data_IF_980621690191
#
_entry.id   IF_980621690191
#
_cell.length_a   1.000
_cell.length_b   1.000
_cell.length_c   1.000
_cell.angle_alpha   90.00
_cell.angle_beta   90.00
_cell.angle_gamma   90.00
#
_symmetry.space_group_name_H-M   'P 1'
#
loop_
_entity.id
_entity.type
_entity.pdbx_description
1 polymer ?
#
# COMPACT_ATOMS: atom_id res chain seq x y z
N UNK A 1 45.45 18.28 -42.44
CA UNK A 1 44.26 19.44 -41.31
C UNK A 1 44.62 18.23 -40.01
N UNK A 2 44.78 18.25 -38.81
CA UNK A 2 45.04 17.48 -37.61
C UNK A 2 43.54 17.69 -37.11
N UNK A 3 42.68 16.75 -36.79
CA UNK A 3 41.83 16.66 -36.07
C UNK A 3 41.67 17.21 -34.63
N UNK A 4 41.14 18.43 -34.24
CA UNK A 4 41.54 18.87 -33.28
C UNK A 4 40.30 17.86 -31.92
N UNK A 5 40.71 16.93 -31.29
CA UNK A 5 40.33 16.53 -30.02
C UNK A 5 39.70 17.14 -29.61
N UNK A 6 38.29 16.52 -29.39
CA UNK A 6 37.37 17.14 -28.96
C UNK A 6 36.99 16.54 -27.30
N UNK A 7 36.82 16.98 -25.94
CA UNK A 7 37.11 16.73 -24.53
C UNK A 7 36.17 15.38 -24.93
N UNK A 8 35.50 14.24 -24.40
CA UNK A 8 34.79 13.87 -24.02
C UNK A 8 33.67 14.45 -23.01
N UNK A 9 32.20 14.46 -23.75
CA UNK A 9 30.96 15.27 -22.54
C UNK A 9 30.50 13.68 -21.90
N UNK A 10 29.47 14.46 -20.89
CA UNK A 10 29.15 13.21 -20.41
C UNK A 10 27.19 13.53 -20.91
N UNK A 11 27.61 14.36 -22.90
CA UNK A 11 26.39 15.14 -22.93
C UNK A 11 26.32 14.20 -24.21
N UNK A 12 27.67 13.51 -24.98
CA UNK A 12 27.94 13.11 -26.37
C UNK A 12 28.28 11.96 -26.24
N UNK A 13 27.63 10.81 -26.65
CA UNK A 13 27.71 9.43 -27.01
C UNK A 13 26.42 8.73 -27.64
N UNK A 14 26.63 7.58 -26.89
CA UNK A 14 25.84 6.13 -26.90
C UNK A 14 25.30 6.39 -25.68
N UNK A 15 23.56 6.84 -25.79
CA UNK A 15 23.00 6.71 -24.27
C UNK A 15 22.31 5.36 -24.34
N UNK A 16 22.22 4.69 -23.45
CA UNK A 16 20.79 3.32 -23.73
C UNK A 16 19.51 4.34 -23.29
N UNK A 17 18.66 3.68 -24.54
CA UNK A 17 17.40 3.80 -23.86
C UNK A 17 16.71 3.61 -22.93
N UNK A 18 16.01 4.48 -21.97
CA UNK A 18 14.97 3.82 -21.34
C UNK A 18 14.05 3.50 -21.44
N UNK A 19 13.77 2.08 -20.27
CA UNK A 19 12.40 1.15 -20.78
C UNK A 19 11.06 1.77 -20.28
N UNK A 20 10.40 1.71 -21.39
CA UNK A 20 9.08 2.09 -21.10
C UNK A 20 8.04 1.01 -20.71
N UNK A 21 7.56 1.21 -19.65
CA UNK A 21 6.22 1.08 -19.14
C UNK A 21 4.69 0.98 -20.08
N UNK A 22 4.53 0.44 -20.61
CA UNK A 22 3.33 0.08 -20.95
C UNK A 22 2.20 -0.13 -20.03
N UNK A 23 0.68 0.28 -20.03
CA UNK A 23 -0.58 -0.15 -19.61
C UNK A 23 -0.81 -1.90 -19.80
N UNK A 24 -1.09 -2.15 -18.34
CA UNK A 24 -0.85 -3.71 -18.49
C UNK A 24 -2.59 -3.93 -18.85
N UNK A 25 -3.38 -2.83 -19.16
CA UNK A 25 -4.82 -3.61 -19.55
C UNK A 25 -5.16 -1.88 -20.22
N UNK A 26 -5.83 -2.08 -21.43
CA UNK A 26 -6.82 -1.60 -22.18
C UNK A 26 -7.82 -2.11 -22.63
N UNK A 27 -9.16 -1.50 -21.97
CA UNK A 27 -10.24 -1.56 -22.43
C UNK A 27 -10.80 -1.38 -23.83
N UNK A 28 -11.23 -2.58 -24.71
CA UNK A 28 -11.75 -2.80 -26.26
C UNK A 28 -12.28 -1.23 -26.38
N UNK A 29 -12.81 -0.68 -26.07
CA UNK A 29 -13.73 0.26 -26.86
C UNK A 29 -12.88 1.68 -26.69
N UNK A 30 -11.79 1.92 -26.07
CA UNK A 30 -10.55 2.52 -26.07
C UNK A 30 -9.08 2.35 -27.11
N UNK A 31 -9.39 0.64 -27.28
CA UNK A 31 -8.18 0.40 -28.03
C UNK A 31 -7.94 0.34 -29.42
N UNK A 32 -9.73 2.02 -30.12
CA UNK A 32 -9.45 1.96 -31.53
C UNK A 32 -8.31 2.44 -32.24
N UNK A 33 -7.73 3.22 -31.31
CA UNK A 33 -5.99 3.29 -31.66
C UNK A 33 -4.95 2.12 -31.39
N UNK A 34 -4.37 2.05 -32.54
CA UNK A 34 -3.70 0.50 -32.46
C UNK A 34 -2.40 0.73 -31.63
N UNK A 35 -2.05 2.01 -31.07
CA UNK A 35 -1.00 2.35 -29.88
C UNK A 35 -0.76 1.95 -28.83
N UNK A 36 -2.46 2.38 -28.19
CA UNK A 36 -2.62 1.55 -27.34
C UNK A 36 -3.18 0.12 -26.44
N UNK A 37 -1.95 -0.90 -27.17
CA UNK A 37 -2.10 -2.10 -26.63
C UNK A 37 -1.74 -2.40 -25.33
N UNK A 38 -2.45 -3.20 -24.86
CA UNK A 38 -2.72 -3.92 -23.45
C UNK A 38 -1.11 -4.73 -23.20
N UNK A 39 -0.43 -4.37 -21.93
CA UNK A 39 0.64 -5.16 -21.89
C UNK A 39 0.69 -6.79 -21.62
N UNK A 40 -0.40 -6.74 -20.82
CA UNK A 40 -1.24 -7.96 -20.15
C UNK A 40 -2.36 -8.78 -20.94
N UNK A 41 -1.75 -9.63 -22.17
CA UNK A 41 -2.89 -10.17 -23.01
C UNK A 41 -3.59 -11.38 -22.04
N UNK A 42 -2.76 -11.93 -20.79
CA UNK A 42 -3.68 -12.98 -20.48
C UNK A 42 -5.04 -12.40 -18.96
N UNK A 43 -4.43 -10.96 -19.35
CA UNK A 43 -5.20 -10.29 -17.81
C UNK A 43 -6.82 -9.78 -18.92
N UNK A 44 -6.25 -9.58 -20.34
CA UNK A 44 -7.56 -9.53 -21.09
C UNK A 44 -8.40 -10.37 -21.52
N UNK A 45 -7.25 -11.69 -21.70
CA UNK A 45 -8.44 -12.79 -21.93
C UNK A 45 -9.07 -13.61 -20.67
N UNK A 46 -8.76 -13.61 -19.68
CA UNK A 46 -8.94 -13.58 -18.50
C UNK A 46 -10.59 -12.54 -18.28
N UNK A 47 -10.55 -11.22 -18.01
CA UNK A 47 -11.22 -10.64 -18.14
C UNK A 47 -12.95 -10.79 -19.17
N UNK A 48 -12.23 -11.16 -20.07
CA UNK A 48 -13.31 -11.48 -21.44
C UNK A 48 -13.62 -12.79 -21.33
N UNK A 49 -13.22 -14.12 -20.49
CA UNK A 49 -13.83 -15.14 -20.51
C UNK A 49 -14.99 -15.17 -18.94
N UNK A 50 -14.06 -14.67 -17.68
CA UNK A 50 -15.02 -15.24 -16.59
C UNK A 50 -15.94 -13.83 -16.06
N UNK A 51 -15.78 -12.41 -16.46
CA UNK A 51 -16.78 -12.17 -16.82
C UNK A 51 -17.96 -11.52 -17.50
N UNK A 52 -19.18 -11.30 -16.79
CA UNK A 52 -20.65 -11.54 -17.87
C UNK A 52 -20.36 -10.52 -18.16
N UNK A 53 -21.23 -10.04 -19.27
CA UNK A 53 -21.06 -9.01 -20.39
C UNK A 53 -21.58 -7.96 -19.73
N UNK A 54 -22.34 -7.15 -18.50
CA UNK A 54 -22.43 -5.95 -18.12
C UNK A 54 -21.19 -6.18 -16.79
N UNK A 55 -20.91 -6.54 -16.19
CA UNK A 55 -19.52 -6.56 -15.44
C UNK A 55 -18.20 -6.65 -16.39
N UNK A 56 -17.96 -6.61 -17.12
CA UNK A 56 -16.76 -6.21 -18.47
C UNK A 56 -16.52 -4.62 -18.59
N UNK A 57 -18.20 -3.95 -19.08
CA UNK A 57 -17.99 -2.96 -19.42
C UNK A 57 -17.38 -1.85 -18.15
N UNK A 58 -17.95 -2.38 -16.70
CA UNK A 58 -18.01 -1.60 -15.70
C UNK A 58 -16.26 -1.73 -15.28
N UNK A 59 -15.76 -3.45 -15.25
CA UNK A 59 -14.81 -3.39 -14.39
C UNK A 59 -13.66 -2.74 -15.45
N UNK A 60 -13.49 -3.64 -16.70
CA UNK A 60 -12.98 -3.35 -17.80
C UNK A 60 -12.55 -1.45 -17.63
N UNK A 61 -13.73 -0.40 -17.82
CA UNK A 61 -13.35 0.86 -17.67
C UNK A 61 -12.67 1.03 -16.40
N UNK A 62 -13.10 0.68 -15.28
CA UNK A 62 -11.95 0.60 -14.24
C UNK A 62 -10.58 0.18 -14.65
N UNK A 63 -10.66 -0.44 -14.83
CA UNK A 63 -8.78 -1.34 -15.31
C UNK A 63 -8.15 -0.39 -16.57
N UNK A 64 -8.52 -0.06 -17.16
CA UNK A 64 -8.35 1.27 -18.16
C UNK A 64 -7.71 2.19 -17.39
N UNK A 65 -8.38 2.47 -16.60
CA UNK A 65 -8.25 3.94 -15.64
C UNK A 65 -7.04 3.58 -14.82
N UNK A 66 -7.27 2.77 -13.79
CA UNK A 66 -6.01 2.31 -12.34
C UNK A 66 -4.65 1.86 -13.35
N UNK A 67 -4.94 1.33 -14.84
CA UNK A 67 -3.63 1.05 -15.90
C UNK A 67 -3.18 2.14 -15.58
N UNK A 68 -3.53 3.47 -16.29
CA UNK A 68 -2.63 4.55 -16.80
C UNK A 68 -2.52 5.41 -15.39
N UNK A 69 -3.41 5.30 -14.27
CA UNK A 69 -2.89 6.33 -12.82
C UNK A 69 -1.88 5.68 -12.52
N UNK A 70 -1.44 4.31 -12.15
CA UNK A 70 -0.50 3.64 -11.70
C UNK A 70 0.95 3.86 -12.80
N UNK A 71 1.14 4.58 -13.58
CA UNK A 71 2.07 4.84 -14.67
C UNK A 71 2.24 6.58 -14.53
N UNK A 72 1.69 7.11 -14.18
CA UNK A 72 1.72 8.94 -13.78
C UNK A 72 2.74 9.36 -13.08
N UNK A 73 3.57 10.05 -13.88
CA UNK A 73 4.91 10.26 -13.63
C UNK A 73 4.69 10.60 -11.66
N UNK A 74 3.90 11.24 -11.24
CA UNK A 74 3.59 11.74 -10.15
C UNK A 74 3.56 10.58 -8.98
N UNK A 75 2.75 9.36 -9.29
CA UNK A 75 2.21 7.99 -8.56
C UNK A 75 4.20 7.07 -8.71
N UNK A 76 4.92 7.34 -9.94
CA UNK A 76 5.82 6.50 -9.55
C UNK A 76 7.05 7.36 -8.92
N UNK A 77 7.10 8.49 -9.24
CA UNK A 77 7.35 9.43 -8.11
C UNK A 77 7.55 9.58 -6.54
N UNK A 78 5.81 9.02 -6.31
CA UNK A 78 5.65 8.74 -4.77
C UNK A 78 6.06 7.26 -4.59
N UNK A 79 6.20 6.17 -5.18
CA UNK A 79 6.45 5.02 -5.01
C UNK A 79 7.99 4.74 -4.91
N UNK A 80 8.78 5.56 -5.68
CA UNK A 80 10.46 5.75 -5.68
C UNK A 80 10.37 5.92 -4.40
N UNK A 81 10.09 7.35 -3.87
CA UNK A 81 10.08 8.02 -2.44
C UNK A 81 9.56 7.10 -1.69
N UNK A 82 8.80 6.26 -1.63
CA UNK A 82 8.20 5.33 -0.52
C UNK A 82 9.08 4.34 -0.40
N UNK A 83 9.64 3.89 -1.39
CA UNK A 83 10.92 2.56 -0.96
C UNK A 83 12.33 3.41 -0.75
N UNK A 84 12.86 4.56 -1.11
CA UNK A 84 13.83 5.00 -1.02
C UNK A 84 13.84 6.01 0.23
N UNK A 85 12.36 6.33 0.81
CA UNK A 85 12.83 7.43 2.74
C UNK A 85 11.83 5.95 3.01
N UNK A 86 12.33 5.07 3.14
CA UNK A 86 11.75 4.24 4.78
C UNK A 86 11.37 4.90 5.73
N UNK A 87 10.24 4.45 6.22
CA UNK A 87 9.82 4.41 7.93
C UNK A 87 10.91 4.47 8.81
N UNK A 88 10.45 5.21 9.89
CA UNK A 88 11.24 5.66 11.16
C UNK A 88 10.42 5.59 12.11
N UNK A 89 11.39 5.34 13.63
CA UNK A 89 10.22 5.09 14.88
C UNK A 89 11.37 6.28 15.36
N UNK A 90 10.10 7.16 16.12
CA UNK A 90 10.58 8.60 17.13
C UNK A 90 9.78 7.93 18.18
N UNK A 91 10.26 6.51 19.05
CA UNK A 91 9.59 6.13 20.64
C UNK A 91 9.41 7.69 21.20
N UNK A 92 10.63 8.38 21.41
CA UNK A 92 10.21 9.71 22.58
C UNK A 92 9.93 10.44 22.00
N UNK A 93 9.38 11.97 22.93
CA UNK A 93 9.15 13.03 22.39
C UNK A 93 10.34 14.04 23.04
N UNK A 94 10.45 15.46 22.31
CA UNK A 94 12.04 15.85 22.25
C UNK A 94 11.80 16.12 23.93
N UNK A 95 11.02 15.87 25.40
CA UNK A 95 11.11 15.51 26.57
C UNK A 95 11.46 14.43 27.11
N UNK A 96 11.71 13.36 26.39
CA UNK A 96 12.26 11.78 26.76
C UNK A 96 10.69 11.36 27.38
N UNK A 97 9.74 11.45 26.99
CA UNK A 97 8.46 10.97 27.04
C UNK A 97 8.22 10.10 26.30
N UNK A 98 7.38 8.86 26.48
CA UNK A 98 7.19 7.63 25.80
C UNK A 98 6.05 8.48 24.66
N UNK A 99 6.28 8.93 23.27
CA UNK A 99 5.79 9.36 22.36
C UNK A 99 4.36 8.47 22.02
N UNK A 100 3.60 8.52 22.54
CA UNK A 100 2.12 7.64 22.95
C UNK A 100 1.05 8.38 21.37
N UNK A 101 1.65 9.51 21.08
CA UNK A 101 0.83 9.72 20.20
C UNK A 101 1.07 10.10 18.62
N UNK A 102 1.86 9.99 17.92
CA UNK A 102 2.54 9.92 16.67
C UNK A 102 4.09 9.13 16.36
N UNK A 103 4.83 7.89 16.71
CA UNK A 103 5.83 7.28 16.97
C UNK A 103 6.13 7.19 15.77
N UNK A 104 5.18 6.71 14.98
CA UNK A 104 5.45 6.24 13.08
C UNK A 104 5.75 7.25 12.40
N UNK A 105 6.66 7.88 11.74
CA UNK A 105 7.10 8.32 10.73
C UNK A 105 6.57 7.88 9.05
N UNK A 106 6.25 8.43 8.31
CA UNK A 106 6.64 8.35 7.33
C UNK A 106 6.22 8.74 5.84
N UNK A 107 6.90 8.50 4.88
CA UNK A 107 7.15 10.05 3.83
C UNK A 107 5.91 10.15 3.33
N UNK A 108 6.13 11.32 2.66
CA UNK A 108 4.35 11.75 1.77
C UNK A 108 4.20 10.41 0.43
N UNK A 109 5.08 10.02 -0.51
CA UNK A 109 4.89 9.57 -1.02
C UNK A 109 4.23 8.13 -0.61
N UNK A 110 4.15 7.62 0.56
CA UNK A 110 3.79 6.59 1.25
C UNK A 110 2.09 7.06 1.90
N UNK A 111 2.44 8.30 2.38
CA UNK A 111 0.66 8.40 2.49
C UNK A 111 -0.22 8.69 1.22
N UNK A 112 0.12 9.43 0.19
CA UNK A 112 -0.08 9.61 -0.99
C UNK A 112 -0.66 8.20 -2.04
N UNK A 113 0.61 7.42 -1.95
CA UNK A 113 -0.54 6.33 -2.78
C UNK A 113 -1.23 5.45 -1.61
N UNK A 114 -1.30 5.66 -0.72
CA UNK A 114 -2.48 4.90 0.45
C UNK A 114 -3.49 5.70 0.18
N UNK A 115 -3.76 6.96 0.00
CA UNK A 115 -4.34 7.57 -0.62
C UNK A 115 -5.38 7.40 -2.09
N UNK A 116 -4.78 7.29 -3.35
CA UNK A 116 -4.65 7.10 -4.01
C UNK A 116 -5.28 5.62 -4.47
N UNK A 117 -4.71 4.57 -3.51
CA UNK A 117 -5.45 3.33 -3.54
C UNK A 117 -7.33 3.26 -2.92
N UNK A 118 -7.20 4.47 -1.54
CA UNK A 118 -8.36 4.68 -1.43
C UNK A 118 -9.64 5.07 -1.73
N UNK A 119 -9.11 5.79 -2.97
CA UNK A 119 -9.94 6.81 -4.21
C UNK A 119 -10.32 5.96 -4.99
N UNK A 120 -9.32 5.01 -5.33
CA UNK A 120 -9.48 4.11 -6.32
C UNK A 120 -10.05 2.81 -5.70
N UNK A 121 -10.63 2.52 -4.71
CA UNK A 121 -11.47 1.47 -4.31
C UNK A 121 -10.44 0.34 -4.50
N UNK A 122 -9.19 0.37 -4.34
CA UNK A 122 -8.98 -1.40 -4.14
C UNK A 122 -9.20 -2.24 -3.18
N UNK A 123 -9.61 -1.82 -2.28
CA UNK A 123 -10.12 -2.62 -1.09
C UNK A 123 -11.53 -2.21 -1.16
N UNK A 124 -12.13 -1.25 -0.93
CA UNK A 124 -13.60 -0.77 -1.43
C UNK A 124 -14.99 -1.96 -2.10
N UNK A 125 -14.25 -2.12 -3.48
CA UNK A 125 -15.56 -2.30 -4.67
C UNK A 125 -15.83 -3.96 -4.39
N UNK A 126 -15.15 -4.60 -3.62
CA UNK A 126 -14.95 -5.91 -2.77
C UNK A 126 -16.65 -5.68 -1.40
N UNK A 127 -16.25 -5.04 -0.87
CA UNK A 127 -17.21 -5.07 0.11
C UNK A 127 -18.27 -3.82 0.18
N UNK A 128 -19.21 -3.51 -0.41
CA UNK A 128 -19.71 -2.47 -0.85
C UNK A 128 -20.70 -2.63 0.37
N UNK A 129 -20.37 -1.70 1.80
CA UNK A 129 -21.62 -1.27 2.59
C UNK A 129 -19.88 -1.07 3.51
N UNK A 130 -20.10 0.52 3.62
CA UNK A 130 -20.00 1.84 4.90
C UNK A 130 -19.24 1.21 5.56
N UNK A 131 -18.10 0.37 5.93
CA UNK A 131 -17.21 0.48 7.20
C UNK A 131 -15.79 -0.14 6.10
N UNK A 132 -14.79 0.97 6.67
CA UNK A 132 -13.79 1.61 6.26
C UNK A 132 -13.12 1.60 7.85
N UNK A 133 -12.89 0.55 8.70
CA UNK A 133 -12.35 0.80 10.03
C UNK A 133 -11.15 0.39 9.84
N UNK A 134 -9.90 0.44 10.44
CA UNK A 134 -8.76 -0.14 10.22
C UNK A 134 -8.68 -1.11 11.62
N UNK A 135 -9.20 -2.43 11.51
CA UNK A 135 -8.87 -3.01 12.56
C UNK A 135 -8.06 -4.08 12.97
N UNK A 136 -7.47 -3.86 13.25
CA UNK A 136 -6.07 -5.35 13.59
C UNK A 136 -6.63 -6.32 13.99
N UNK A 137 -6.67 -7.33 13.69
CA UNK A 137 -6.83 -8.95 14.18
C UNK A 137 -5.68 -9.33 15.00
N UNK A 138 -5.99 -9.78 15.84
CA UNK A 138 -5.16 -10.00 16.79
C UNK A 138 -5.34 -11.33 17.82
N UNK A 139 -4.33 -12.70 17.67
CA UNK A 139 -4.89 -13.62 18.85
C UNK A 139 -4.15 -13.78 20.28
N UNK A 140 -5.20 -13.91 21.20
CA UNK A 140 -4.63 -14.22 22.23
C UNK A 140 -4.93 -15.31 22.92
N UNK A 141 -4.50 -15.68 23.58
CA UNK A 141 -4.41 -16.97 24.60
C UNK A 141 -5.79 -16.30 25.84
N UNK A 142 -6.56 -17.11 25.77
CA UNK A 142 -8.00 -17.15 27.08
C UNK A 142 -8.06 -18.63 27.42
N UNK A 143 -8.55 -18.77 28.64
CA UNK A 143 -8.74 -20.07 29.69
C UNK A 143 -9.11 -20.98 28.54
N UNK A 144 -10.54 -20.51 27.18
CA UNK A 144 -10.84 -21.83 26.84
C UNK A 144 -10.11 -21.96 25.11
N UNK A 145 -8.56 -21.49 25.70
CA UNK A 145 -7.95 -21.57 24.18
C UNK A 145 -7.50 -20.13 23.45
N UNK A 146 -6.89 -20.20 22.52
CA UNK A 146 -6.22 -19.25 21.43
C UNK A 146 -7.65 -18.53 20.53
N UNK A 147 -7.50 -17.31 21.11
CA UNK A 147 -8.99 -16.61 20.98
C UNK A 147 -9.13 -15.12 19.81
N UNK A 148 -9.44 -14.93 18.96
CA UNK A 148 -9.15 -13.94 18.22
C UNK A 148 -10.07 -12.75 18.47
N UNK A 149 -9.26 -11.55 18.27
CA UNK A 149 -9.57 -10.29 18.77
C UNK A 149 -9.51 -9.16 17.84
N UNK A 150 -10.14 -8.32 17.63
CA UNK A 150 -10.34 -6.98 17.05
C UNK A 150 -9.82 -5.91 17.80
N UNK A 151 -8.47 -5.36 17.92
CA UNK A 151 -8.06 -4.55 18.79
C UNK A 151 -7.58 -3.27 17.79
N UNK A 152 -8.17 -1.96 18.11
CA UNK A 152 -7.77 -1.09 17.16
C UNK A 152 -6.46 -0.70 17.58
N UNK A 153 -5.45 0.15 16.65
CA UNK A 153 -4.70 0.18 16.89
C UNK A 153 -4.51 1.66 18.13
N UNK A 154 -5.52 2.37 17.72
CA UNK A 154 -5.56 3.80 18.51
C UNK A 154 -6.45 3.74 19.20
N UNK A 155 -6.41 4.66 20.33
CA UNK A 155 -7.86 4.78 21.11
C UNK A 155 -7.89 6.23 21.34
N UNK A 156 -9.35 6.85 21.25
CA UNK A 156 -9.74 8.22 21.82
C UNK A 156 -8.95 8.60 23.66
N UNK A 157 -8.24 9.11 23.58
CA UNK A 157 -7.62 9.94 25.01
C UNK A 157 -7.79 11.29 25.17
N UNK A 158 -9.22 11.88 25.97
CA UNK A 158 -9.09 13.80 26.20
C UNK A 158 -9.69 13.91 24.99
N UNK A 159 -9.16 14.98 24.23
CA UNK A 159 -9.31 15.46 23.12
C UNK A 159 -8.66 15.39 21.47
N UNK A 160 -7.77 14.24 22.14
CA UNK A 160 -6.94 13.02 20.77
C UNK A 160 -6.92 12.31 21.01
N UNK A 161 -6.13 11.53 20.22
CA UNK A 161 -5.78 9.78 20.02
C UNK A 161 -3.88 9.11 20.35
N UNK A 162 -4.77 8.33 21.41
CA UNK A 162 -3.05 8.03 21.54
C UNK A 162 -2.87 6.14 21.11
N UNK A 163 -2.24 5.47 21.37
CA UNK A 163 -2.02 4.25 20.92
C UNK A 163 -2.40 3.27 22.21
N UNK A 164 -3.30 2.22 21.75
CA UNK A 164 -3.85 1.35 22.32
C UNK A 164 -3.37 0.27 23.56
N UNK A 165 -2.40 0.70 24.29
CA UNK A 165 -1.76 -0.17 24.76
C UNK A 165 -0.96 -0.89 23.83
N UNK A 166 -0.20 -0.52 23.19
CA UNK A 166 0.40 -0.88 21.72
C UNK A 166 1.86 0.01 21.92
N UNK A 167 3.03 -0.57 22.36
CA UNK A 167 4.34 0.13 22.59
C UNK A 167 4.90 -0.73 21.12
N UNK A 168 5.37 0.53 20.24
CA UNK A 168 6.39 -0.12 19.49
C UNK A 168 8.06 -0.30 19.96
N UNK A 169 8.58 -1.53 19.56
CA UNK A 169 10.04 -1.37 20.78
C UNK A 169 11.06 -0.99 19.27
N UNK A 170 11.03 -1.48 17.78
CA UNK A 170 11.70 -1.45 16.54
C UNK A 170 10.93 -1.60 15.38
N UNK A 171 11.32 -1.25 14.41
CA UNK A 171 11.28 -1.62 13.02
C UNK A 171 12.25 -2.39 12.34
N UNK A 172 11.84 -3.27 11.86
CA UNK A 172 12.43 -4.15 11.34
C UNK A 172 13.26 -3.81 9.85
N UNK A 173 14.44 -4.52 9.87
CA UNK A 173 15.39 -4.03 8.69
C UNK A 173 15.31 -5.16 7.40
N UNK A 174 14.72 -4.27 6.56
CA UNK A 174 14.42 -5.82 5.66
C UNK A 174 14.77 -5.98 4.28
N UNK A 175 15.73 -6.85 3.66
CA UNK A 175 15.75 -6.87 2.12
C UNK A 175 15.12 -6.05 1.36
N UNK A 176 13.73 -6.17 1.30
CA UNK A 176 12.52 -5.68 0.21
C UNK A 176 11.27 -5.53 1.35
N UNK A 177 10.51 -4.76 0.78
CA UNK A 177 9.03 -3.56 1.31
C UNK A 177 9.61 -2.70 2.03
N UNK A 178 10.60 -1.84 1.72
CA UNK A 178 11.13 -0.98 2.96
C UNK A 178 10.41 -0.03 3.03
N UNK A 179 9.35 0.22 2.24
CA UNK A 179 8.40 1.62 2.60
C UNK A 179 7.35 0.75 3.14
N UNK A 180 7.11 -0.53 3.53
CA UNK A 180 5.97 -1.03 4.53
C UNK A 180 6.74 -0.96 6.05
N UNK A 181 6.62 -0.17 6.98
CA UNK A 181 6.44 0.19 8.29
C UNK A 181 6.19 -1.45 8.60
N UNK A 182 7.18 -2.35 9.03
CA UNK A 182 6.83 -3.37 9.81
C UNK A 182 7.53 -3.72 10.86
N UNK A 183 6.74 -3.96 12.30
CA UNK A 183 7.63 -3.17 13.58
C UNK A 183 7.30 -4.81 14.67
N UNK A 184 8.08 -4.87 15.43
CA UNK A 184 7.84 -5.54 16.37
C UNK A 184 7.27 -4.81 17.69
N UNK A 185 6.12 -5.16 18.37
CA UNK A 185 5.02 -4.63 18.78
C UNK A 185 5.55 -5.49 20.37
N UNK A 186 5.08 -4.60 21.46
CA UNK A 186 4.87 -5.10 22.70
C UNK A 186 3.31 -4.44 23.40
N UNK A 187 2.49 -5.59 23.54
CA UNK A 187 1.07 -5.45 24.32
C UNK A 187 0.89 -5.24 25.75
N UNK A 188 1.01 -4.01 26.21
CA UNK A 188 0.46 -3.71 27.68
C UNK A 188 -1.16 -3.31 27.56
N UNK A 189 -2.02 -4.51 28.44
CA UNK A 189 -3.40 -4.60 28.41
C UNK A 189 -3.96 -3.56 27.10
N UNK A 190 -3.92 -4.12 25.63
CA UNK A 190 -4.71 -3.52 24.64
C UNK A 190 -6.17 -3.71 24.88
N UNK A 191 -6.99 -2.68 25.01
CA UNK A 191 -8.49 -2.76 24.59
C UNK A 191 -8.51 -3.63 23.22
N UNK A 192 -9.87 -4.48 23.43
CA UNK A 192 -9.74 -5.51 22.10
C UNK A 192 -11.00 -6.13 22.11
N UNK A 193 -12.11 -6.58 21.61
CA UNK A 193 -13.16 -7.29 21.26
C UNK A 193 -13.12 -8.70 20.68
N UNK A 194 -13.26 -9.21 21.23
CA UNK A 194 -13.71 -10.61 21.05
C UNK A 194 -14.32 -11.24 19.64
N UNK A 195 -13.90 -11.67 18.81
CA UNK A 195 -14.20 -11.98 17.51
C UNK A 195 -14.55 -13.75 17.42
N UNK A 196 -15.88 -13.84 17.28
CA UNK A 196 -16.16 -15.20 17.01
C UNK A 196 -16.24 -15.84 18.52
N UNK A 197 -16.14 -17.14 18.79
CA UNK A 197 -16.30 -18.39 19.49
C UNK A 197 -14.29 -18.21 20.86
N UNK A 198 -14.78 -17.97 21.88
CA UNK A 198 -13.48 -18.47 22.88
C UNK A 198 -12.89 -19.71 22.44
N UNK A 199 -11.86 -19.69 22.47
CA UNK A 199 -10.77 -20.51 22.01
C UNK A 199 -11.00 -21.37 20.20
N UNK A 200 -11.80 -20.54 19.58
CA UNK A 200 -11.59 -20.75 18.23
C UNK A 200 -10.90 -19.84 18.04
N UNK A 201 -9.84 -19.10 18.20
CA UNK A 201 -9.18 -17.64 17.15
C UNK A 201 -8.78 -17.58 15.53
N UNK A 202 -8.24 -19.71 15.41
CA UNK A 202 -7.61 -19.53 14.13
C UNK A 202 -8.77 -19.99 13.52
N UNK A 203 -9.70 -20.61 13.25
CA UNK A 203 -10.61 -20.62 12.54
C UNK A 203 -11.84 -19.20 12.25
N UNK A 204 -11.16 -17.88 13.27
CA UNK A 204 -11.82 -17.05 13.11
C UNK A 204 -10.97 -15.90 12.36
N UNK A 205 -10.01 -15.93 11.64
CA UNK A 205 -8.91 -15.35 10.99
C UNK A 205 -8.88 -16.13 9.30
#
# INVERSE_FOLDING_TARGET
MASTLVASSSTSGFFQQLPTIQPQYTYPQFAANKEETSDDAVLTRLVNQYLPPVGKEVTGKVMHEISRTVLEPAILKHAVEAETVPPSLQPLTTFGELNKNDPLVLCQGWKALKAVGIQTGVVSTAYDKSISTHKTMLLAQTPKGLSAFCVPMRREAGTGSELNGIRIQRLKNKMGTKGLPTAELELQGPRGWLVGEEGKGIKEI
#
